data_IF_530266068899
#
_entry.id   IF_530266068899
#
_cell.length_a   1.000
_cell.length_b   1.000
_cell.length_c   1.000
_cell.angle_alpha   90.00
_cell.angle_beta   90.00
_cell.angle_gamma   90.00
#
_symmetry.space_group_name_H-M   'P 1'
#
loop_
_entity.id
_entity.type
_entity.pdbx_description
1 polymer ?
#
# COMPACT_ATOMS: atom_id res chain seq x y z
N UNK A 1 11.76 8.01 0.98
CA UNK A 1 10.21 8.03 1.80
C UNK A 1 9.15 7.48 0.25
N UNK A 2 8.57 6.36 0.90
CA UNK A 2 7.48 6.03 0.11
C UNK A 2 6.27 6.43 0.23
N UNK A 3 5.19 6.29 -0.31
CA UNK A 3 3.67 6.87 -0.08
C UNK A 3 2.61 5.78 -0.90
N UNK A 4 1.88 4.86 -0.17
CA UNK A 4 0.78 4.10 -0.60
C UNK A 4 -0.77 5.16 -0.35
N UNK A 5 -1.47 4.95 -1.69
CA UNK A 5 -2.53 5.44 -2.04
C UNK A 5 -3.92 3.89 -2.58
N UNK A 6 -5.26 3.92 -1.68
CA UNK A 6 -5.95 2.93 -1.95
C UNK A 6 -6.61 2.99 -4.08
N UNK A 7 -6.37 2.24 -4.10
CA UNK A 7 -6.89 2.10 -5.29
C UNK A 7 -8.61 2.29 -5.64
N UNK A 8 -9.11 1.48 -4.31
CA UNK A 8 -10.33 1.14 -4.47
C UNK A 8 -11.20 2.71 -4.42
N UNK A 9 -12.02 3.28 -5.62
CA UNK A 9 -12.28 4.44 -5.62
C UNK A 9 -13.41 4.64 -4.13
N UNK A 10 -14.09 3.67 -3.28
CA UNK A 10 -14.87 4.20 -1.95
C UNK A 10 -13.60 4.15 -0.77
N UNK A 11 -12.38 3.86 -1.25
CA UNK A 11 -11.39 3.51 -0.01
C UNK A 11 -10.26 5.23 -0.14
N UNK A 12 -10.36 6.02 0.44
CA UNK A 12 -9.72 6.97 0.57
C UNK A 12 -7.83 6.66 1.23
N UNK A 13 -7.96 5.81 1.53
CA UNK A 13 -6.63 5.74 2.61
C UNK A 13 -5.68 5.69 2.07
N UNK A 14 -4.39 6.52 2.75
CA UNK A 14 -3.18 6.95 2.53
C UNK A 14 -2.27 6.69 3.46
N UNK A 15 -1.55 6.26 3.30
CA UNK A 15 0.02 5.96 4.18
C UNK A 15 1.20 6.69 3.24
N UNK A 16 2.15 6.75 5.01
CA UNK A 16 3.64 7.08 4.02
C UNK A 16 4.15 5.95 5.30
N UNK A 17 5.59 5.80 4.17
CA UNK A 17 6.66 5.42 5.76
C UNK A 17 8.09 5.63 4.93
N UNK A 18 9.11 5.32 5.55
CA UNK A 18 10.65 5.72 5.65
C UNK A 18 10.89 4.67 3.95
N UNK A 19 10.57 3.66 4.48
CA UNK A 19 10.74 2.18 3.35
C UNK A 19 9.99 1.76 3.13
N UNK A 20 9.79 0.67 1.89
CA UNK A 20 8.53 0.37 0.97
C UNK A 20 8.20 -0.80 2.17
N UNK A 21 9.08 -1.66 3.18
CA UNK A 21 8.70 -2.44 3.84
C UNK A 21 7.54 -2.22 4.64
N UNK A 22 8.17 -1.21 4.97
CA UNK A 22 7.46 -0.48 6.62
C UNK A 22 5.96 -0.50 5.84
N UNK A 23 5.72 0.35 4.63
CA UNK A 23 4.80 0.48 3.79
C UNK A 23 3.63 -0.42 3.52
N UNK A 24 4.60 -1.61 3.21
CA UNK A 24 3.74 -2.70 3.27
C UNK A 24 3.10 -3.60 4.24
N UNK A 25 3.67 -3.28 5.20
CA UNK A 25 2.84 -3.70 6.29
C UNK A 25 1.92 -2.86 7.12
N UNK A 26 1.70 -1.57 6.53
CA UNK A 26 0.86 -1.16 7.13
C UNK A 26 -0.61 -1.34 5.69
N UNK A 27 -0.24 -1.61 4.74
CA UNK A 27 -1.08 -2.00 3.54
C UNK A 27 -1.29 -3.08 3.68
N UNK A 28 -0.75 -4.24 4.28
CA UNK A 28 -0.95 -5.68 4.81
C UNK A 28 -2.53 -5.33 5.74
N UNK A 29 -2.11 -4.69 6.70
CA UNK A 29 -3.17 -4.53 7.33
C UNK A 29 -4.41 -3.66 6.66
N UNK A 30 -4.51 -3.02 6.60
CA UNK A 30 -5.59 -2.30 5.94
C UNK A 30 -6.06 -3.26 5.21
N UNK A 31 -5.78 -4.09 3.74
CA UNK A 31 -6.26 -4.95 3.16
C UNK A 31 -7.07 -6.17 3.81
N UNK A 32 -6.40 -6.32 5.00
CA UNK A 32 -7.77 -7.29 6.13
C UNK A 32 -8.32 -6.92 6.49
N UNK A 33 -7.83 -5.85 7.22
CA UNK A 33 -9.17 -4.88 8.23
C UNK A 33 -11.05 -4.13 7.31
N UNK A 34 -10.04 -3.24 6.07
CA UNK A 34 -11.07 -2.72 5.26
C UNK A 34 -11.73 -3.49 3.94
N UNK A 35 -10.63 -4.35 3.71
CA UNK A 35 -11.63 -5.54 2.01
C UNK A 35 -11.61 -6.88 2.62
N UNK A 36 -11.67 -6.95 3.87
CA UNK A 36 -11.47 -8.41 4.47
C UNK A 36 -10.61 -9.28 4.00
N UNK A 37 -9.64 -9.08 2.81
CA UNK A 37 -8.56 -10.21 2.27
C UNK A 37 -7.86 -10.62 3.12
N UNK A 38 -7.73 -11.41 4.14
CA UNK A 38 -7.28 -12.15 4.97
C UNK A 38 -5.67 -13.12 4.03
N UNK A 39 -6.03 -13.52 3.53
CA UNK A 39 -4.57 -13.68 2.19
C UNK A 39 -4.48 -13.01 0.75
N UNK A 40 -3.95 -12.02 0.79
CA UNK A 40 -3.62 -11.70 -0.40
C UNK A 40 -3.11 -12.12 -1.43
N UNK A 41 -3.33 -12.81 -2.82
CA UNK A 41 -2.87 -13.63 -3.57
C UNK A 41 -1.81 -12.80 -3.97
N UNK A 42 -0.53 -13.58 -4.67
CA UNK A 42 1.04 -12.73 -4.99
C UNK A 42 0.73 -12.24 -5.68
N UNK A 43 -0.56 -12.21 -6.97
CA UNK A 43 -1.36 -10.92 -7.88
C UNK A 43 -1.65 -9.85 -7.79
N UNK A 44 -2.40 -9.75 -6.36
CA UNK A 44 -2.66 -8.66 -5.57
C UNK A 44 -1.39 -8.26 -5.22
N UNK A 45 -0.18 -8.72 -4.25
CA UNK A 45 0.29 -8.04 -3.70
C UNK A 45 1.29 -7.54 -4.91
N UNK A 46 1.83 -8.21 -6.27
CA UNK A 46 2.58 -7.15 -7.39
C UNK A 46 1.58 -5.87 -7.51
N UNK A 47 0.25 -5.91 -8.25
CA UNK A 47 -0.81 -5.36 -8.79
C UNK A 47 -0.30 -3.68 -7.66
N UNK A 48 -0.80 -4.41 -6.10
CA UNK A 48 -0.67 -3.18 -4.91
C UNK A 48 1.07 -2.52 -5.32
N UNK A 49 2.18 -3.00 -5.55
CA UNK A 49 3.21 -2.48 -5.42
C UNK A 49 3.38 -2.00 -6.54
N UNK A 50 2.93 -2.29 -7.55
CA UNK A 50 2.95 -1.79 -8.91
C UNK A 50 2.19 -0.16 -9.50
N UNK A 51 1.18 -0.32 -8.79
CA UNK A 51 0.58 0.75 -9.30
C UNK A 51 0.25 1.93 -7.92
N UNK A 52 0.03 1.31 -7.10
CA UNK A 52 -0.49 2.05 -6.22
C UNK A 52 0.51 2.62 -4.60
N UNK A 53 1.59 2.20 -4.84
CA UNK A 53 2.63 2.66 -4.27
C UNK A 53 3.71 3.63 -5.14
N UNK A 54 4.40 4.88 -3.98
CA UNK A 54 5.28 5.45 -5.19
C UNK A 54 6.12 5.86 -4.28
N UNK A 55 7.21 6.10 -4.43
CA UNK A 55 8.28 6.54 -3.89
C UNK A 55 7.95 8.41 -4.15
N UNK A 56 7.77 8.80 -2.73
CA UNK A 56 7.94 10.59 -2.86
C UNK A 56 9.50 10.91 -2.14
N UNK A 57 10.32 10.67 -2.70
CA UNK A 57 11.72 11.32 -1.99
C UNK A 57 11.94 12.02 -1.34
N UNK A 58 12.36 12.33 -0.03
CA UNK A 58 13.25 13.36 0.67
C UNK A 58 14.62 13.71 -0.62
N UNK A 59 13.66 14.52 -1.40
CA UNK A 59 15.13 15.35 -2.63
C UNK A 59 16.09 16.06 -1.89
N UNK A 60 17.15 16.22 -2.04
CA UNK A 60 18.42 17.03 -1.23
C UNK A 60 18.21 18.41 -0.84
#
# INVERSE_FOLDING_TARGET
>A
MYEFRCGSPVCRTRFTAPTEDELMTEVARHVVVKHRVAKPTKSLVQFVRDNTIREIGVKP
#
